data_IF_997813014976
#
_entry.id   IF_997813014976
#
_cell.length_a   1.000
_cell.length_b   1.000
_cell.length_c   1.000
_cell.angle_alpha   90.00
_cell.angle_beta   90.00
_cell.angle_gamma   90.00
#
_symmetry.space_group_name_H-M   'P 1'
#
loop_
_entity.id
_entity.type
_entity.pdbx_description
1 polymer ?
#
# COMPACT_ATOMS: atom_id res chain seq x y z
N UNK A 1 6.12 -10.14 -8.27
CA UNK A 1 6.40 -9.73 -6.34
C UNK A 1 5.74 -9.18 -5.89
N UNK A 2 5.85 -9.19 -4.57
CA UNK A 2 4.84 -8.40 -3.60
C UNK A 2 5.19 -6.75 -3.88
N UNK A 3 4.27 -5.90 -4.04
CA UNK A 3 3.72 -4.87 -3.94
C UNK A 3 4.81 -3.72 -3.15
N UNK A 4 5.10 -2.44 -3.51
CA UNK A 4 5.27 -1.56 -2.33
C UNK A 4 5.06 -0.39 -2.38
N UNK A 5 4.94 0.47 -1.01
CA UNK A 5 4.13 1.89 -0.98
C UNK A 5 5.51 2.39 -0.56
N UNK A 6 5.73 3.71 -1.54
CA UNK A 6 7.14 4.38 -1.50
C UNK A 6 6.43 5.96 -0.98
N UNK A 7 7.46 6.31 -0.61
CA UNK A 7 7.68 7.84 -0.27
C UNK A 7 6.42 8.34 -0.62
N UNK A 8 5.88 9.07 -1.67
CA UNK A 8 4.44 9.70 -1.77
C UNK A 8 3.20 9.03 -1.10
N UNK A 9 3.40 8.20 -0.63
CA UNK A 9 2.13 8.15 0.13
C UNK A 9 2.29 8.49 1.87
N UNK A 10 3.45 9.29 2.47
CA UNK A 10 3.77 9.84 3.39
C UNK A 10 2.72 10.72 3.91
N UNK A 11 1.81 11.18 5.23
CA UNK A 11 1.19 11.99 4.88
C UNK A 11 -0.09 11.82 4.30
N UNK A 12 0.06 11.17 3.21
CA UNK A 12 -0.99 11.52 2.35
C UNK A 12 -2.19 10.61 2.91
N UNK A 13 -1.51 9.49 3.16
CA UNK A 13 -2.82 8.08 3.69
C UNK A 13 -3.92 8.06 3.13
N UNK A 14 -4.29 8.09 1.40
CA UNK A 14 -5.41 8.44 1.07
C UNK A 14 -6.79 6.82 1.09
N UNK A 15 -5.47 6.03 1.89
CA UNK A 15 -6.83 4.73 1.74
C UNK A 15 -7.31 4.08 0.59
N UNK A 16 -7.43 4.77 -0.30
CA UNK A 16 -8.09 3.69 -1.45
C UNK A 16 -7.51 2.86 -2.24
N UNK A 17 -6.23 2.41 -2.08
CA UNK A 17 -5.78 1.07 -2.03
C UNK A 17 -6.04 -0.34 -1.00
N UNK A 18 -7.13 -0.17 -0.39
CA UNK A 18 -7.35 -0.79 0.99
C UNK A 18 -8.27 -2.06 0.43
N UNK A 19 -9.66 -0.90 -0.10
CA UNK A 19 -10.63 -1.98 -0.23
C UNK A 19 -10.45 -2.92 -1.91
N UNK A 20 -10.07 -2.19 -2.43
CA UNK A 20 -9.22 -3.07 -3.58
C UNK A 20 -8.29 -4.55 -3.61
N UNK A 21 -7.61 -4.28 -2.93
CA UNK A 21 -6.87 -5.37 -2.28
C UNK A 21 -7.64 -6.96 -2.04
N UNK A 22 -7.72 -8.25 -2.50
CA UNK A 22 -8.48 -9.44 -2.59
C UNK A 22 -7.76 -9.92 -1.13
N UNK A 23 -6.76 -9.95 -0.73
CA UNK A 23 -6.06 -10.54 0.43
C UNK A 23 -6.14 -9.63 1.60
N UNK A 24 -6.18 -8.30 1.82
CA UNK A 24 -6.25 -7.21 2.77
C UNK A 24 -5.29 -7.39 3.71
N UNK A 25 -3.83 -7.03 2.76
CA UNK A 25 -2.67 -7.10 2.81
C UNK A 25 -2.38 -5.41 3.28
N UNK A 26 -2.36 -4.42 3.03
CA UNK A 26 -2.81 -3.25 3.38
C UNK A 26 -2.45 -2.44 4.54
N UNK A 27 -1.76 -2.28 5.19
CA UNK A 27 -2.43 -1.76 6.69
C UNK A 27 -1.03 -0.41 7.21
N UNK A 28 -1.20 0.00 8.02
CA UNK A 28 -2.40 0.24 8.70
C UNK A 28 -3.98 0.93 8.17
N UNK A 29 -5.27 0.43 8.52
CA UNK A 29 -6.74 0.79 7.65
C UNK A 29 -7.07 1.69 8.33
N UNK A 30 -7.69 2.67 7.99
CA UNK A 30 -8.58 4.04 8.52
C UNK A 30 -8.72 3.23 9.92
N UNK A 31 -9.36 2.37 10.12
CA UNK A 31 -9.94 2.06 11.09
C UNK A 31 -9.15 1.34 12.38
N UNK A 32 -8.26 0.92 12.00
CA UNK A 32 -6.63 0.28 13.03
C UNK A 32 -6.14 1.50 13.56
N UNK A 33 -5.68 0.90 15.12
CA UNK A 33 -5.65 2.13 15.92
C UNK A 33 -3.53 2.76 15.79
N UNK A 34 -3.06 2.01 14.70
CA UNK A 34 -1.97 2.53 14.53
C UNK A 34 -2.34 3.13 13.21
N UNK A 35 -3.03 3.53 12.63
CA UNK A 35 -3.37 4.19 11.48
C UNK A 35 -3.11 6.13 11.74
N UNK A 36 -3.46 6.50 13.44
CA UNK A 36 -3.03 7.52 13.73
C UNK A 36 -1.49 7.83 13.76
N UNK A 37 -0.78 6.71 14.06
CA UNK A 37 0.96 6.93 14.35
C UNK A 37 1.48 6.77 13.14
N UNK A 38 1.09 5.70 12.35
CA UNK A 38 1.55 5.52 11.04
C UNK A 38 2.16 6.62 10.06
N UNK A 39 3.06 6.80 9.60
CA UNK A 39 3.62 8.07 8.67
C UNK A 39 2.86 7.64 7.35
N UNK A 40 2.64 6.09 6.27
CA UNK A 40 1.86 5.62 5.67
C UNK A 40 1.30 4.64 5.97
N UNK A 41 0.86 4.05 4.36
CA UNK A 41 0.28 2.87 4.68
C UNK A 41 1.59 1.67 4.27
N UNK A 42 1.75 0.16 4.07
CA UNK A 42 2.65 -0.41 4.13
C UNK A 42 1.31 -1.63 3.39
N UNK A 43 2.28 -2.67 2.49
CA UNK A 43 1.85 -3.88 1.71
C UNK A 43 2.79 -4.88 2.54
N UNK A 44 2.35 -6.05 3.08
CA UNK A 44 2.80 -7.38 3.84
C UNK A 44 3.07 -8.17 2.73
N UNK A 45 4.60 -8.33 2.31
CA UNK A 45 5.34 -9.32 1.31
C UNK A 45 4.82 -10.67 1.24
N UNK A 46 4.67 -11.00 2.76
CA UNK A 46 4.31 -12.76 2.24
C UNK A 46 2.71 -12.84 2.37
N UNK A 47 1.81 -11.66 2.19
CA UNK A 47 0.54 -12.02 2.04
C UNK A 47 -0.10 -11.59 0.20
N UNK A 48 0.59 -10.32 -0.10
CA UNK A 48 0.62 -9.95 -1.11
C UNK A 48 0.99 -10.87 -2.36
N UNK A 49 -0.06 -11.10 -3.18
CA UNK A 49 -0.76 -11.90 -4.89
C UNK A 49 -0.61 -11.78 -5.95
N UNK A 50 0.41 -10.05 -5.97
CA UNK A 50 0.77 -9.22 -7.12
C UNK A 50 -0.22 -9.01 -8.25
N UNK A 51 -1.64 -8.99 -7.46
CA UNK A 51 -2.84 -8.73 -8.24
C UNK A 51 -2.54 -7.39 -9.59
N UNK A 52 -1.98 -6.50 -8.70
CA UNK A 52 -1.68 -4.79 -9.55
C UNK A 52 -2.56 -4.06 -9.10
N UNK A 53 -4.04 -4.52 -8.55
CA UNK A 53 -5.34 -3.40 -8.03
C UNK A 53 -5.09 -2.43 -7.44
N UNK A 54 -4.04 -2.55 -6.64
CA UNK A 54 -3.88 -1.20 -5.58
C UNK A 54 -3.21 -0.36 -6.46
N UNK A 55 -2.31 -0.44 -7.56
CA UNK A 55 -1.53 0.62 -8.39
C UNK A 55 -2.48 1.51 -9.18
N UNK A 56 -3.61 1.11 -9.36
CA UNK A 56 -4.42 2.32 -10.33
C UNK A 56 -5.16 3.15 -9.42
N UNK A 57 -5.28 2.62 -7.99
CA UNK A 57 -6.39 3.03 -6.85
C UNK A 57 -5.42 4.07 -6.18
N UNK A 58 -3.98 4.09 -6.18
CA UNK A 58 -3.61 5.45 -5.56
C UNK A 58 -3.40 6.32 -6.60
N UNK A 59 -3.99 8.09 -5.56
CA UNK A 59 -4.10 8.66 -6.41
C UNK A 59 -2.81 9.79 -6.69
N UNK A 60 -1.75 9.06 -5.62
CA UNK A 60 -0.81 9.62 -5.73
C UNK A 60 0.44 9.10 -6.39
N UNK A 61 0.42 7.54 -6.78
CA UNK A 61 1.22 6.76 -7.84
C UNK A 61 2.30 6.23 -6.70
N UNK A 62 2.03 6.36 -5.57
CA UNK A 62 2.64 5.94 -4.42
C UNK A 62 3.35 4.14 -4.43
N UNK A 63 2.43 3.24 -5.29
CA UNK A 63 2.39 1.63 -5.04
C UNK A 63 3.39 1.24 -6.30
N UNK A 64 4.16 0.55 -5.99
CA UNK A 64 4.95 0.26 -7.25
C UNK A 64 5.35 -1.66 -7.29
N UNK A 65 5.40 -2.26 -7.87
CA UNK A 65 6.03 -3.62 -8.04
C UNK A 65 7.52 -3.93 -7.77
N UNK A 66 7.57 -4.40 -6.81
CA UNK A 66 8.95 -4.26 -5.72
C UNK A 66 10.33 -4.61 -6.95
N UNK A 67 10.50 -5.68 -7.98
CA UNK A 67 11.18 -5.17 -8.87
C UNK A 67 11.65 -4.04 -9.87
N UNK A 68 10.72 -3.57 -9.75
CA UNK A 68 10.72 -1.84 -10.60
C UNK A 68 11.49 -0.48 -9.41
N UNK A 69 12.02 -1.27 -8.37
CA UNK A 69 12.66 -0.63 -7.29
C UNK A 69 14.32 -0.74 -7.83
N UNK A 70 15.13 0.14 -7.27
CA UNK A 70 16.33 0.34 -7.19
C UNK A 70 17.04 -0.71 -5.95
N UNK A 71 17.62 -1.60 -6.34
CA UNK A 71 18.81 -2.48 -5.63
C UNK A 71 19.47 -1.58 -3.95
#
# INVERSE_FOLDING_TARGET
>A
MPHVIAEPCIGVKDTGCVPVCPVECIHPTADEDDFATAEMLYINPDVCIDCGLCVDECPVRAIFPEDELPD
#
